data_IF_228097521739
#
_entry.id   IF_228097521739
#
_cell.length_a   1.000
_cell.length_b   1.000
_cell.length_c   1.000
_cell.angle_alpha   90.00
_cell.angle_beta   90.00
_cell.angle_gamma   90.00
#
_symmetry.space_group_name_H-M   'P 1'
#
loop_
_entity.id
_entity.type
_entity.pdbx_description
1 polymer ?
#
# COMPACT_ATOMS: atom_id res chain seq x y z
N UNK A 1 -9.87 -9.42 24.23
CA UNK A 1 -8.62 -9.70 24.56
C UNK A 1 -7.87 -9.70 23.91
N UNK A 2 -6.36 -8.84 24.16
CA UNK A 2 -5.13 -8.72 23.40
C UNK A 2 -4.15 -9.32 23.55
N UNK A 3 -4.65 -10.94 23.64
CA UNK A 3 -3.58 -11.81 23.75
C UNK A 3 -3.44 -12.97 22.71
N UNK A 4 -2.31 -13.21 21.89
CA UNK A 4 -1.87 -13.84 21.04
C UNK A 4 -1.01 -14.91 21.60
N UNK A 5 -0.82 -16.83 21.04
CA UNK A 5 -0.47 -17.19 21.38
C UNK A 5 0.56 -18.10 20.14
N UNK A 6 1.37 -17.82 20.17
CA UNK A 6 2.19 -18.00 18.98
C UNK A 6 3.58 -18.69 19.27
N UNK A 7 3.82 -19.92 19.05
CA UNK A 7 4.86 -20.90 18.95
C UNK A 7 5.06 -21.66 20.52
N UNK A 8 3.63 -21.46 21.52
CA UNK A 8 3.33 -21.43 22.52
C UNK A 8 4.03 -20.45 23.74
N UNK A 9 4.19 -19.38 23.16
CA UNK A 9 4.48 -17.88 23.74
C UNK A 9 2.91 -17.06 23.49
N UNK A 10 2.93 -16.41 24.58
CA UNK A 10 1.95 -15.11 24.86
C UNK A 10 2.21 -13.89 24.46
N UNK A 11 1.97 -13.29 23.41
CA UNK A 11 2.04 -12.07 22.96
C UNK A 11 0.62 -11.01 23.81
N UNK A 12 0.90 -10.14 24.32
CA UNK A 12 0.30 -9.03 24.21
C UNK A 12 0.30 -7.81 22.90
N UNK A 13 -0.69 -7.31 22.27
CA UNK A 13 -0.60 -6.17 21.40
C UNK A 13 -0.13 -4.90 21.86
N UNK A 14 0.67 -4.54 21.43
CA UNK A 14 1.30 -3.49 21.70
C UNK A 14 0.80 -1.87 20.84
N UNK A 15 0.39 -1.55 22.35
CA UNK A 15 -0.62 -0.37 22.30
C UNK A 15 -0.36 1.10 21.83
N UNK A 16 1.07 0.89 21.74
CA UNK A 16 1.93 2.00 21.20
C UNK A 16 2.03 1.50 19.34
N UNK A 17 1.95 1.01 19.24
CA UNK A 17 1.86 0.20 17.73
C UNK A 17 0.49 0.67 17.04
N UNK A 18 0.79 1.45 15.80
CA UNK A 18 -0.59 1.75 15.01
C UNK A 18 0.01 1.25 13.52
N UNK A 19 -1.29 0.38 13.19
CA UNK A 19 -1.58 -0.24 11.84
C UNK A 19 -2.11 0.36 11.04
N UNK A 20 -1.72 0.99 9.91
CA UNK A 20 -2.79 1.72 8.96
C UNK A 20 -2.67 0.46 7.53
N UNK A 21 -3.74 0.56 7.23
CA UNK A 21 -3.95 -0.72 6.13
C UNK A 21 -3.67 0.47 4.72
N UNK A 22 -2.83 0.45 3.77
CA UNK A 22 -2.71 1.11 2.81
C UNK A 22 -3.21 0.71 1.64
N UNK A 23 -3.57 0.86 0.55
CA UNK A 23 -4.32 0.95 -0.51
C UNK A 23 -4.13 1.08 -1.89
N UNK A 24 -3.58 0.49 -3.24
CA UNK A 24 -3.23 1.26 -4.33
C UNK A 24 -4.14 0.43 -5.51
N UNK A 25 -5.27 1.49 -5.58
CA UNK A 25 -6.35 1.23 -6.44
C UNK A 25 -5.99 1.62 -7.92
N UNK A 26 -5.85 0.44 -8.65
CA UNK A 26 -6.30 0.40 -10.01
C UNK A 26 -7.86 0.97 -10.56
N UNK A 27 -7.59 1.93 -10.92
CA UNK A 27 -8.58 2.67 -11.10
C UNK A 27 -8.31 4.22 -11.95
N UNK A 28 -9.21 4.10 -12.95
CA UNK A 28 -8.69 5.32 -13.90
C UNK A 28 -9.42 6.50 -12.79
N UNK A 29 -8.87 7.67 -13.12
CA UNK A 29 -9.39 9.13 -12.53
C UNK A 29 -9.32 9.00 -10.66
N UNK A 30 -10.48 9.90 -9.95
CA UNK A 30 -10.25 9.97 -8.78
C UNK A 30 -10.94 8.79 -8.21
N UNK A 31 -11.08 8.96 -7.00
CA UNK A 31 -11.87 8.00 -6.07
C UNK A 31 -13.39 8.75 -5.13
N UNK A 32 -13.35 9.88 -5.81
CA UNK A 32 -14.91 10.96 -5.27
C UNK A 32 -16.40 10.09 -5.23
N UNK A 33 -16.03 9.15 -6.47
CA UNK A 33 -17.45 8.63 -6.81
C UNK A 33 -17.84 7.25 -6.24
N UNK A 34 -18.71 6.99 -5.78
CA UNK A 34 -18.93 5.58 -5.65
C UNK A 34 -19.65 4.85 -7.02
N UNK A 35 -19.30 3.54 -6.52
CA UNK A 35 -19.20 2.69 -7.83
C UNK A 35 -20.28 1.25 -7.33
N UNK A 36 -20.83 1.00 -8.83
CA UNK A 36 -21.76 -1.02 -8.99
C UNK A 36 -20.17 -1.63 -8.66
N UNK A 37 -20.73 -2.55 -7.42
CA UNK A 37 -19.87 -3.96 -7.68
C UNK A 37 -19.68 -4.38 -8.79
N UNK A 38 -18.11 -4.68 -8.80
CA UNK A 38 -17.49 -5.18 -10.03
C UNK A 38 -16.89 -3.87 -10.90
N UNK A 39 -17.38 -2.33 -10.72
CA UNK A 39 -16.94 -1.50 -11.44
C UNK A 39 -15.53 -0.03 -10.46
N UNK A 40 -15.56 -0.39 -9.20
CA UNK A 40 -14.58 0.42 -8.44
C UNK A 40 -13.31 0.73 -8.32
N UNK A 41 -12.81 -0.83 -9.08
CA UNK A 41 -11.25 -1.09 -9.34
C UNK A 41 -10.90 -2.22 -8.41
N UNK A 42 -9.60 -3.01 -8.73
CA UNK A 42 -8.78 -3.78 -7.34
C UNK A 42 -7.75 -3.26 -6.59
N UNK A 43 -7.70 -3.10 -5.67
CA UNK A 43 -6.40 -3.43 -4.57
C UNK A 43 -5.65 -4.33 -4.94
N UNK A 44 -4.57 -3.31 -5.90
CA UNK A 44 -3.15 -4.13 -6.72
C UNK A 44 -1.75 -3.79 -5.53
N UNK A 45 -2.15 -3.06 -5.01
CA UNK A 45 -0.93 -2.50 -3.82
C UNK A 45 -1.51 -2.66 -2.33
N UNK A 46 -1.05 -3.80 -1.54
CA UNK A 46 -1.57 -3.64 -0.37
C UNK A 46 -0.72 -3.82 0.78
N UNK A 47 -0.74 -3.00 1.36
CA UNK A 47 0.79 -2.86 2.38
C UNK A 47 -0.42 -2.33 4.22
N UNK A 48 0.77 -2.81 5.23
CA UNK A 48 0.08 -2.37 6.36
C UNK A 48 1.17 -1.72 6.70
N UNK A 49 1.67 -0.28 7.01
CA UNK A 49 2.54 0.77 7.83
C UNK A 49 2.31 0.25 9.34
N UNK A 50 3.06 -0.19 9.97
CA UNK A 50 3.12 -0.04 11.48
C UNK A 50 4.17 0.97 11.98
N UNK A 51 3.15 1.75 12.70
CA UNK A 51 4.37 3.01 13.70
C UNK A 51 4.30 2.80 14.97
N UNK A 52 5.40 2.55 15.76
CA UNK A 52 5.37 2.75 17.11
C UNK A 52 4.87 4.03 16.98
N UNK A 53 4.50 4.68 17.89
CA UNK A 53 4.36 6.15 18.67
C UNK A 53 5.04 6.38 19.24
N UNK A 54 5.53 5.46 20.16
CA UNK A 54 6.56 5.97 21.04
C UNK A 54 8.34 6.14 20.70
N UNK A 55 8.30 5.70 19.44
CA UNK A 55 9.77 5.80 18.73
C UNK A 55 9.98 6.42 17.69
N UNK A 56 8.46 7.03 16.77
CA UNK A 56 8.57 7.33 15.98
C UNK A 56 9.27 6.48 14.82
N UNK A 57 9.15 5.09 14.76
CA UNK A 57 9.49 3.95 13.87
C UNK A 57 8.31 3.45 12.84
N UNK A 58 8.96 3.51 11.76
CA UNK A 58 7.75 2.55 10.88
C UNK A 58 8.50 1.47 10.57
N UNK A 59 7.84 0.36 10.43
CA UNK A 59 7.63 -0.78 9.38
C UNK A 59 6.67 -1.10 8.54
N UNK A 60 6.94 -1.46 7.07
CA UNK A 60 6.36 -1.90 6.21
C UNK A 60 5.89 -3.62 6.18
N UNK A 61 4.25 -4.07 5.58
CA UNK A 61 4.44 -5.56 5.21
C UNK A 61 3.66 -5.25 3.82
N UNK A 62 4.26 -6.12 3.39
CA UNK A 62 3.45 -6.29 2.06
C UNK A 62 2.44 -7.46 1.81
N UNK A 63 1.54 -7.26 1.73
CA UNK A 63 0.62 -8.50 1.03
C UNK A 63 0.37 -8.88 -0.35
N UNK A 64 0.49 -9.38 -0.37
CA UNK A 64 0.87 -10.09 -2.19
C UNK A 64 -0.94 -9.91 -2.65
N UNK A 65 -1.01 -9.21 -3.68
CA UNK A 65 -2.35 -9.43 -3.53
C UNK A 65 -3.30 -10.65 -4.37
N UNK A 66 -2.81 -11.45 -4.72
CA UNK A 66 -3.25 -12.86 -5.17
C UNK A 66 -3.28 -13.63 -3.73
N UNK A 67 -2.96 -13.27 -2.70
CA UNK A 67 -3.22 -13.93 -1.16
C UNK A 67 -4.68 -14.28 -1.55
N UNK A 68 -4.51 -15.87 -1.31
CA UNK A 68 -6.05 -16.17 -1.33
C UNK A 68 -6.45 -16.16 0.53
N UNK A 69 -7.78 -15.49 0.75
CA UNK A 69 -8.35 -15.63 1.79
C UNK A 69 -9.80 -15.24 1.68
N UNK A 70 -10.37 -15.36 3.23
CA UNK A 70 -11.80 -14.97 3.20
C UNK A 70 -12.41 -13.33 2.39
N UNK A 71 -12.84 -13.16 1.93
CA UNK A 71 -13.40 -11.84 1.63
C UNK A 71 -14.85 -11.80 2.09
N UNK A 72 -15.52 -10.60 2.11
CA UNK A 72 -17.17 -10.47 1.81
C UNK A 72 -17.32 -10.78 0.17
N UNK A 73 -18.64 -11.19 0.10
CA UNK A 73 -18.91 -11.12 -1.52
C UNK A 73 -20.80 -10.52 -1.53
N UNK A 74 -20.48 -9.99 -2.79
CA UNK A 74 -21.73 -9.17 -3.13
C UNK A 74 -22.36 -10.03 -4.16
N UNK A 75 -23.81 -9.42 -4.44
CA UNK A 75 -24.30 -9.16 -6.03
C UNK A 75 -24.10 -7.68 -6.17
N UNK A 76 -25.09 -7.69 -7.80
CA UNK A 76 -24.81 -6.53 -8.54
C UNK A 76 -25.30 -5.52 -7.55
N UNK A 77 -26.62 -5.68 -6.86
CA UNK A 77 -26.79 -4.71 -6.16
C UNK A 77 -25.95 -4.01 -4.90
N UNK A 78 -25.34 -4.90 -4.56
CA UNK A 78 -24.59 -4.11 -3.40
C UNK A 78 -25.14 -5.35 -2.03
N UNK A 79 -25.95 -6.16 -1.98
CA UNK A 79 -26.32 -6.83 -0.97
C UNK A 79 -25.09 -8.07 -0.85
N UNK A 80 -25.03 -8.19 0.29
CA UNK A 80 -24.11 -9.57 0.87
C UNK A 80 -24.51 -10.87 0.61
N UNK A 81 -23.54 -11.57 0.30
CA UNK A 81 -24.17 -12.82 -0.08
C UNK A 81 -23.18 -13.99 0.81
N UNK A 82 -22.40 -13.47 1.33
CA UNK A 82 -21.82 -14.18 2.40
C UNK A 82 -20.07 -14.00 2.67
N UNK A 83 -19.22 -14.82 2.51
CA UNK A 83 -17.68 -15.14 2.66
C UNK A 83 -17.55 -15.89 2.12
N UNK A 84 -16.51 -15.94 0.63
CA UNK A 84 -15.76 -16.56 0.77
C UNK A 84 -14.31 -17.00 0.11
N UNK A 85 -13.24 -17.80 -0.10
CA UNK A 85 -12.17 -17.50 -0.49
C UNK A 85 -11.87 -16.92 -1.83
N UNK A 86 -11.18 -15.76 -1.63
CA UNK A 86 -10.47 -15.41 -3.65
C UNK A 86 -9.38 -14.95 -3.03
N UNK A 87 -9.04 -14.38 -4.06
CA UNK A 87 -7.34 -13.19 -4.27
C UNK A 87 -8.04 -12.04 -3.71
N UNK A 88 -7.24 -11.87 -2.75
CA UNK A 88 -7.58 -10.50 -1.79
C UNK A 88 -7.70 -9.35 -2.56
N UNK A 89 -7.12 -8.98 -3.77
CA UNK A 89 -7.35 -8.06 -4.39
C UNK A 89 -8.44 -7.73 -4.82
N UNK A 90 -9.78 -8.30 -4.90
CA UNK A 90 -10.88 -9.00 -5.18
C UNK A 90 -12.28 -8.33 -4.43
N UNK A 91 -11.08 -8.57 -2.99
CA UNK A 91 -12.29 -7.23 -1.51
C UNK A 91 -12.75 -5.97 -2.47
N UNK A 92 -12.00 -5.21 -2.97
CA UNK A 92 -12.46 -4.28 -3.05
C UNK A 92 -13.46 -3.98 -4.19
N UNK A 93 -13.52 -4.72 -4.97
CA UNK A 93 -14.60 -4.57 -6.40
C UNK A 93 -15.50 -4.76 -5.79
N UNK A 94 -15.85 -6.20 -5.00
CA UNK A 94 -17.39 -6.26 -4.18
C UNK A 94 -17.49 -5.06 -3.54
N UNK A 95 -17.10 -4.02 -2.67
CA UNK A 95 -17.76 -2.96 -2.37
C UNK A 95 -18.22 -1.79 -3.16
N UNK A 96 -18.36 -0.67 -2.74
CA UNK A 96 -18.54 0.60 -3.61
C UNK A 96 -17.52 1.03 -3.99
N UNK A 97 -16.16 0.73 -4.20
CA UNK A 97 -15.16 1.79 -4.52
C UNK A 97 -14.68 2.96 -4.01
N UNK A 98 -15.22 2.86 -2.75
CA UNK A 98 -14.98 3.82 -1.45
C UNK A 98 -14.81 3.40 0.05
N UNK A 99 -15.71 3.87 0.82
CA UNK A 99 -15.63 3.26 2.25
C UNK A 99 -16.15 2.15 2.37
N UNK A 100 -16.91 1.62 1.60
CA UNK A 100 -17.41 0.15 1.87
C UNK A 100 -16.56 -0.53 1.38
N UNK A 101 -15.68 -0.72 0.19
CA UNK A 101 -14.63 -1.65 -0.50
C UNK A 101 -13.34 -1.43 0.55
N UNK A 102 -12.95 0.07 1.07
CA UNK A 102 -11.95 -0.16 2.28
C UNK A 102 -12.38 -0.58 3.38
N UNK A 103 -13.44 -0.83 3.39
CA UNK A 103 -13.55 -1.82 5.01
C UNK A 103 -13.89 -3.16 4.61
N UNK A 104 -13.90 -3.71 3.51
CA UNK A 104 -13.96 -4.48 3.22
C UNK A 104 -12.60 -5.81 3.06
N UNK A 105 -11.94 -4.49 2.36
CA UNK A 105 -10.04 -4.80 2.49
C UNK A 105 -9.90 -5.12 4.10
N UNK A 106 -10.17 -4.19 4.95
CA UNK A 106 -9.58 -3.69 6.30
C UNK A 106 -10.21 -5.35 7.07
N UNK A 107 -11.16 -5.29 6.51
CA UNK A 107 -12.10 -6.89 6.98
C UNK A 107 -10.83 -8.10 7.21
N UNK A 108 -10.66 -8.51 5.54
CA UNK A 108 -9.85 -9.34 5.19
C UNK A 108 -8.77 -9.19 5.53
N UNK A 109 -7.96 -8.22 5.70
CA UNK A 109 -6.51 -8.05 6.16
C UNK A 109 -6.58 -8.38 7.49
N UNK A 110 -7.60 -8.00 8.07
CA UNK A 110 -7.52 -7.95 9.75
C UNK A 110 -7.65 -9.43 10.22
N UNK A 111 -8.75 -10.41 9.15
CA UNK A 111 -8.82 -11.63 9.49
C UNK A 111 -7.61 -12.52 9.04
N UNK A 112 -7.03 -12.47 7.55
CA UNK A 112 -5.91 -12.73 7.30
C UNK A 112 -4.89 -13.08 8.18
N UNK A 113 -4.63 -11.69 9.00
CA UNK A 113 -3.32 -11.33 10.31
C UNK A 113 -4.17 -11.93 11.59
N UNK A 114 -5.44 -12.73 11.51
CA UNK A 114 -5.57 -13.59 12.73
C UNK A 114 -6.30 -12.39 13.62
N UNK A 115 -6.93 -11.34 13.34
CA UNK A 115 -7.97 -10.28 14.09
C UNK A 115 -7.18 -9.77 14.82
N UNK A 116 -5.90 -9.14 13.61
CA UNK A 116 -5.22 -7.83 14.04
C UNK A 116 -6.06 -6.67 13.87
N UNK A 117 -6.29 -5.74 14.81
CA UNK A 117 -6.96 -4.28 14.88
C UNK A 117 -6.16 -3.54 14.24
N UNK A 118 -6.28 -2.97 12.59
CA UNK A 118 -6.43 -2.36 11.96
C UNK A 118 -6.62 -0.77 12.43
N UNK A 119 -6.18 0.31 12.63
CA UNK A 119 -6.47 1.88 13.25
C UNK A 119 -7.00 2.63 12.07
N UNK A 120 -6.72 2.02 11.01
CA UNK A 120 -7.01 3.23 10.40
C UNK A 120 -7.18 2.65 8.83
N UNK A 121 -7.42 3.15 7.29
CA UNK A 121 -6.97 2.96 6.08
C UNK A 121 -6.44 4.30 5.55
N UNK A 122 -6.00 4.20 4.15
CA UNK A 122 -5.67 4.78 3.29
C UNK A 122 -6.12 4.49 1.86
N UNK A 123 -6.33 4.84 0.96
CA UNK A 123 -6.92 4.49 -0.23
C UNK A 123 -6.34 5.16 -1.05
N UNK A 124 -5.39 4.85 -2.40
CA UNK A 124 -5.37 6.09 -3.38
C UNK A 124 -5.61 5.65 -4.69
N UNK A 125 -5.74 6.46 -5.88
CA UNK A 125 -6.11 5.63 -7.27
C UNK A 125 -4.54 5.85 -7.19
N UNK A 126 -4.34 4.48 -8.40
CA UNK A 126 -2.83 4.75 -9.04
C UNK A 126 -2.81 5.99 -10.23
N UNK A 127 -3.91 6.25 -10.36
CA UNK A 127 -3.50 7.49 -11.30
C UNK A 127 -3.01 8.72 -10.60
N UNK A 128 -2.94 8.49 -9.35
CA UNK A 128 -2.34 9.94 -8.48
C UNK A 128 -0.61 9.23 -8.01
N UNK A 129 -0.31 8.22 -8.78
CA UNK A 129 1.19 7.82 -8.85
C UNK A 129 2.06 8.87 -9.45
N UNK A 130 2.42 9.59 -10.34
CA UNK A 130 2.85 10.14 -10.88
C UNK A 130 2.88 11.87 -10.37
N UNK A 131 1.55 12.14 -9.74
CA UNK A 131 1.92 13.29 -9.15
C UNK A 131 2.46 12.90 -7.55
N UNK A 132 2.24 11.98 -6.72
CA UNK A 132 2.66 11.40 -5.93
C UNK A 132 4.53 11.54 -6.00
N UNK A 133 4.91 10.86 -6.70
CA UNK A 133 6.38 10.62 -7.28
C UNK A 133 7.18 11.97 -7.61
N UNK A 134 6.36 12.75 -8.57
CA UNK A 134 7.22 14.36 -8.91
C UNK A 134 7.27 14.81 -7.66
N UNK A 135 6.01 14.95 -6.61
CA UNK A 135 5.86 16.02 -5.72
C UNK A 135 7.07 15.41 -4.46
N UNK A 136 7.22 14.26 -4.53
CA UNK A 136 8.98 13.95 -3.87
C UNK A 136 10.46 14.33 -4.56
N UNK A 137 9.73 14.82 -5.32
CA UNK A 137 11.31 14.87 -6.61
C UNK A 137 11.54 14.20 -7.35
N UNK A 138 11.08 13.18 -7.52
CA UNK A 138 11.52 11.30 -7.96
C UNK A 138 11.60 10.83 -7.01
N UNK A 139 11.80 9.06 -7.49
CA UNK A 139 12.29 8.09 -6.26
C UNK A 139 13.07 6.89 -7.19
N UNK A 140 14.30 7.50 -6.54
CA UNK A 140 15.66 6.46 -6.73
C UNK A 140 15.52 5.42 -6.24
N UNK A 141 15.91 4.23 -7.62
CA UNK A 141 15.66 2.98 -6.83
C UNK A 141 16.66 2.36 -8.08
N UNK A 142 17.30 1.23 -7.73
CA UNK A 142 18.18 0.33 -8.65
C UNK A 142 17.49 -0.66 -9.20
N UNK A 143 17.97 -0.72 -10.25
CA UNK A 143 17.21 -1.81 -11.31
C UNK A 143 17.78 -3.48 -10.76
N UNK A 144 17.56 -4.01 -9.94
CA UNK A 144 18.29 -5.52 -9.47
C UNK A 144 17.38 -6.52 -10.23
N UNK A 145 16.60 -6.24 -11.00
CA UNK A 145 15.47 -7.27 -11.84
C UNK A 145 15.72 -7.08 -13.25
N UNK A 146 15.84 -8.46 -13.24
CA UNK A 146 16.41 -9.06 -15.26
C UNK A 146 14.63 -8.48 -15.37
N UNK A 147 14.66 -8.38 -17.35
CA UNK A 147 13.90 -8.13 -18.12
C UNK A 147 12.50 -6.96 -18.00
N UNK A 148 13.46 -5.70 -16.97
CA UNK A 148 12.38 -4.33 -16.93
C UNK A 148 12.82 -3.48 -18.12
N UNK A 149 13.95 -3.85 -18.82
CA UNK A 149 13.97 -3.20 -20.41
C UNK A 149 12.52 -3.26 -20.79
N UNK A 150 11.45 -4.31 -20.88
CA UNK A 150 10.58 -4.10 -21.79
C UNK A 150 9.25 -3.54 -21.57
N UNK A 151 9.33 -2.85 -19.99
CA UNK A 151 9.10 -1.44 -19.61
C UNK A 151 9.33 -0.19 -20.26
N UNK A 152 10.30 -0.39 -19.97
CA UNK A 152 11.15 0.55 -20.49
C UNK A 152 12.96 0.36 -20.67
N UNK A 153 12.97 0.58 -21.63
CA UNK A 153 14.68 0.61 -22.34
C UNK A 153 16.07 0.94 -21.42
N UNK A 154 15.32 2.11 -20.72
CA UNK A 154 16.33 2.64 -19.78
C UNK A 154 16.65 1.90 -18.35
N UNK A 155 15.37 0.89 -17.86
CA UNK A 155 15.56 0.07 -17.09
C UNK A 155 16.37 -1.28 -16.95
N UNK A 156 17.66 -0.78 -17.64
CA UNK A 156 18.69 -1.91 -17.45
C UNK A 156 19.20 -2.57 -15.78
N UNK A 157 19.91 -3.99 -15.58
CA UNK A 157 19.87 -4.15 -14.73
C UNK A 157 20.94 -3.58 -14.27
N UNK A 158 20.70 -3.34 -12.62
CA UNK A 158 22.34 -2.73 -12.20
C UNK A 158 22.21 -1.38 -12.17
N UNK A 159 21.53 -0.68 -12.98
CA UNK A 159 21.68 0.80 -13.09
C UNK A 159 20.39 1.36 -11.72
N UNK A 160 21.50 2.43 -11.23
CA UNK A 160 19.96 3.27 -10.14
C UNK A 160 19.34 4.55 -11.11
N UNK A 161 17.99 4.81 -10.90
CA UNK A 161 17.55 5.86 -11.93
C UNK A 161 16.71 6.39 -10.48
N UNK A 162 16.41 7.74 -11.20
CA UNK A 162 15.80 8.34 -10.25
C UNK A 162 14.26 8.77 -11.30
N UNK A 163 12.89 7.87 -10.77
CA UNK A 163 12.46 7.87 -11.87
C UNK A 163 11.41 9.35 -11.51
N UNK A 164 11.23 9.53 -13.01
CA UNK A 164 10.20 10.69 -13.08
C UNK A 164 8.34 10.07 -12.79
N UNK A 165 7.17 10.63 -13.06
CA UNK A 165 5.85 10.34 -12.98
C UNK A 165 6.09 8.81 -14.11
N UNK A 166 6.31 9.11 -15.16
CA UNK A 166 5.75 8.19 -16.13
C UNK A 166 6.76 6.82 -16.23
N UNK A 167 8.07 7.25 -15.54
CA UNK A 167 8.98 5.78 -15.67
C UNK A 167 8.60 5.58 -14.11
N UNK A 168 8.02 5.86 -12.81
CA UNK A 168 7.79 5.26 -11.80
C UNK A 168 6.24 4.22 -12.17
N UNK A 169 5.17 4.63 -13.07
CA UNK A 169 4.00 4.22 -13.64
C UNK A 169 4.34 2.82 -14.21
N UNK A 170 5.44 2.88 -15.06
CA UNK A 170 5.79 1.38 -15.46
C UNK A 170 6.55 1.06 -14.95
N UNK A 171 7.51 1.40 -13.63
CA UNK A 171 8.00 0.18 -13.22
C UNK A 171 7.25 -0.59 -12.08
N UNK A 172 6.30 0.55 -11.45
CA UNK A 172 5.44 -0.36 -10.30
C UNK A 172 4.24 -1.01 -11.17
N UNK A 173 3.63 -0.75 -12.42
CA UNK A 173 2.97 -1.82 -13.30
C UNK A 173 2.87 -2.68 -13.83
N UNK A 174 4.50 -2.79 -14.40
CA UNK A 174 5.07 -3.69 -15.01
C UNK A 174 4.75 -5.05 -14.26
N UNK A 175 4.27 -5.87 -15.45
CA UNK A 175 4.04 -7.56 -14.94
C UNK A 175 4.47 -8.44 -16.50
N UNK A 176 5.25 -9.53 -16.18
CA UNK A 176 5.70 -10.20 -17.32
C UNK A 176 4.39 -11.82 -17.01
N UNK A 177 3.38 -11.49 -17.37
CA UNK A 177 2.91 -12.97 -17.36
C UNK A 177 3.61 -13.94 -17.69
N UNK A 178 4.28 -14.27 -18.42
CA UNK A 178 4.67 -15.45 -18.85
C UNK A 178 5.97 -15.98 -18.04
N UNK A 179 6.12 -15.00 -16.81
CA UNK A 179 7.11 -15.57 -15.80
C UNK A 179 6.36 -16.02 -14.76
N UNK A 180 6.82 -17.40 -14.38
CA UNK A 180 6.18 -17.66 -12.96
C UNK A 180 6.58 -16.88 -11.69
N UNK A 181 5.39 -16.77 -10.66
CA UNK A 181 5.65 -15.84 -9.43
C UNK A 181 5.78 -14.34 -10.07
N UNK A 182 5.63 -13.89 -11.42
CA UNK A 182 5.46 -12.43 -11.52
C UNK A 182 4.64 -11.39 -10.55
N UNK A 183 3.80 -11.72 -10.14
CA UNK A 183 2.70 -11.33 -9.05
C UNK A 183 3.86 -11.08 -7.64
N UNK A 184 4.75 -12.23 -7.44
CA UNK A 184 5.29 -11.48 -6.19
C UNK A 184 6.10 -11.35 -6.49
N UNK A 185 7.01 -11.26 -7.48
CA UNK A 185 8.15 -10.07 -8.21
C UNK A 185 8.04 -8.63 -8.46
N UNK A 186 6.18 -8.27 -8.60
CA UNK A 186 6.00 -6.91 -9.08
C UNK A 186 5.60 -7.04 -7.34
N UNK A 187 5.28 -7.62 -6.41
CA UNK A 187 5.42 -6.99 -4.80
C UNK A 187 6.46 -6.49 -4.28
N UNK A 188 7.52 -7.35 -5.04
CA UNK A 188 8.77 -7.05 -4.13
C UNK A 188 9.26 -5.77 -4.60
N UNK A 189 9.10 -5.55 -6.15
CA UNK A 189 8.98 -3.83 -6.61
C UNK A 189 8.49 -3.00 -6.22
N UNK A 190 7.25 -2.88 -5.80
CA UNK A 190 6.53 -2.68 -5.03
C UNK A 190 7.25 -1.98 -3.63
N UNK A 191 7.56 -3.06 -3.12
CA UNK A 191 8.10 -2.76 -1.97
C UNK A 191 9.64 -1.90 -1.68
N UNK A 192 10.00 -2.27 -2.82
CA UNK A 192 11.10 -1.07 -3.26
C UNK A 192 11.33 0.06 -3.59
N UNK A 193 10.25 0.25 -4.12
CA UNK A 193 9.71 1.88 -4.94
C UNK A 193 9.06 2.59 -3.29
N UNK A 194 8.34 1.77 -2.68
CA UNK A 194 7.93 2.22 -1.11
C UNK A 194 9.04 2.75 -0.58
N UNK A 195 10.08 1.92 -0.28
CA UNK A 195 11.36 2.20 0.25
C UNK A 195 12.05 3.43 -0.22
N UNK A 196 11.96 3.57 -1.52
CA UNK A 196 12.62 4.80 -2.26
C UNK A 196 11.61 6.23 -1.70
N UNK A 197 10.29 5.78 -1.77
CA UNK A 197 9.85 6.83 -1.49
C UNK A 197 9.80 7.42 -0.57
N UNK A 198 9.64 6.62 0.46
CA UNK A 198 9.86 7.03 2.07
C UNK A 198 10.83 8.00 2.34
N UNK A 199 12.30 7.42 1.79
CA UNK A 199 13.85 8.36 1.61
C UNK A 199 13.05 9.35 0.92
N UNK A 200 12.60 9.17 -0.09
CA UNK A 200 12.90 10.97 -0.75
C UNK A 200 11.80 11.96 0.01
N UNK A 201 10.78 11.34 0.30
CA UNK A 201 9.50 12.31 0.97
C UNK A 201 10.44 12.83 2.47
N UNK A 202 11.52 11.69 3.17
CA UNK A 202 11.88 12.67 4.50
C UNK A 202 13.27 13.54 4.07
N UNK A 203 13.65 13.35 3.04
CA UNK A 203 14.82 14.41 2.18
C UNK A 203 13.70 15.63 1.75
N UNK A 204 12.87 15.58 1.08
CA UNK A 204 11.88 16.94 1.00
C UNK A 204 11.40 17.55 1.56
N UNK A 205 10.95 17.06 3.11
CA UNK A 205 10.13 17.23 4.06
C UNK A 205 11.34 17.98 4.87
N UNK A 206 12.53 17.74 5.00
CA UNK A 206 13.55 18.30 5.74
C UNK A 206 13.97 19.74 5.15
N UNK A 207 13.50 19.54 3.47
CA UNK A 207 13.80 21.07 2.74
C UNK A 207 12.62 21.93 3.05
N UNK A 208 11.70 21.57 2.71
CA UNK A 208 10.34 22.19 2.81
C UNK A 208 9.16 21.88 3.49
N UNK A 209 9.00 23.02 4.54
CA UNK A 209 7.91 22.56 5.20
C UNK A 209 6.28 22.68 4.80
N UNK A 210 6.34 23.14 4.02
CA UNK A 210 4.64 23.00 3.06
C UNK A 210 4.90 21.67 2.30
N UNK A 211 5.32 20.59 1.98
CA UNK A 211 5.92 19.76 1.56
C UNK A 211 4.62 19.00 0.90
N UNK A 212 4.56 18.70 3.06
CA UNK A 212 3.06 17.75 3.38
C UNK A 212 2.13 17.91 2.89
N UNK A 213 1.77 19.24 3.72
CA UNK A 213 0.24 19.96 3.63
C UNK A 213 0.13 19.87 1.84
N UNK A 214 0.75 20.59 0.75
CA UNK A 214 0.71 21.07 -0.56
C UNK A 214 0.54 19.41 -1.01
N UNK A 215 1.37 18.26 -1.09
CA UNK A 215 0.83 17.01 -1.27
C UNK A 215 -0.18 16.48 -1.16
N UNK A 216 -0.69 16.40 0.10
CA UNK A 216 -2.06 15.97 0.66
C UNK A 216 -3.34 16.51 -0.05
N UNK A 217 -2.95 18.17 0.04
CA UNK A 217 -4.19 18.86 -0.70
C UNK A 217 -4.36 17.85 -2.03
N UNK A 218 -3.29 17.81 -3.37
CA UNK A 218 -3.37 17.53 -4.37
C UNK A 218 -3.96 16.28 -4.55
N UNK A 219 -3.52 15.43 -3.81
CA UNK A 219 -3.61 14.32 -3.28
C UNK A 219 -5.40 14.02 -3.09
N UNK A 220 -6.14 14.80 -2.51
CA UNK A 220 -7.40 15.01 -1.88
C UNK A 220 -8.11 14.10 -3.13
N UNK A 221 -8.62 14.52 -4.20
CA UNK A 221 -9.42 13.68 -4.91
C UNK A 221 -9.43 12.14 -5.16
N UNK A 222 -8.08 12.13 -5.22
CA UNK A 222 -7.37 10.51 -5.44
C UNK A 222 -7.41 9.57 -4.06
N UNK A 223 -7.65 9.79 -3.10
CA UNK A 223 -7.70 9.55 -1.85
C UNK A 223 -8.92 9.22 -0.46
N UNK A 224 -8.93 8.26 -0.20
CA UNK A 224 -9.91 7.95 0.46
C UNK A 224 -9.28 7.37 1.80
N UNK A 225 -9.95 7.70 3.68
CA UNK A 225 -9.26 7.35 4.43
C UNK A 225 -10.35 7.54 5.71
N UNK A 226 -10.30 6.90 6.69
CA UNK A 226 -11.60 6.92 7.65
C UNK A 226 -10.47 7.85 8.82
N UNK A 227 -9.52 8.13 8.56
CA UNK A 227 -8.37 9.04 9.57
C UNK A 227 -8.97 10.31 9.50
N UNK A 228 -9.02 11.15 10.51
CA UNK A 228 -9.08 12.89 10.51
C UNK A 228 -7.83 13.30 10.28
N UNK A 229 -7.75 14.15 9.10
CA UNK A 229 -7.02 14.73 8.35
C UNK A 229 -5.86 15.47 9.33
N UNK A 230 -5.76 15.54 10.70
CA UNK A 230 -5.10 16.38 11.45
C UNK A 230 -3.99 14.50 12.16
N UNK A 231 -4.83 13.60 12.50
CA UNK A 231 -4.26 12.42 12.87
C UNK A 231 -3.20 11.66 11.83
N UNK A 232 -3.78 11.64 10.44
CA UNK A 232 -2.52 11.69 9.78
C UNK A 232 -1.51 12.23 9.32
N UNK A 233 -2.28 13.87 9.09
CA UNK A 233 -0.70 14.89 9.29
C UNK A 233 0.44 14.57 10.28
N UNK A 234 -0.38 13.82 11.25
CA UNK A 234 0.62 14.53 12.63
C UNK A 234 1.52 12.83 12.50
N UNK A 235 0.92 11.78 12.25
CA UNK A 235 1.70 10.43 12.09
C UNK A 235 3.07 11.19 10.97
N UNK A 236 2.19 11.75 9.38
CA UNK A 236 3.48 11.90 8.47
C UNK A 236 4.44 12.64 8.95
N UNK A 237 4.35 13.66 9.97
CA UNK A 237 5.48 14.82 10.07
C UNK A 237 6.05 13.96 11.34
N UNK A 238 5.50 13.21 11.99
CA UNK A 238 6.36 12.54 13.06
C UNK A 238 7.38 11.55 12.38
N UNK A 239 6.45 10.64 11.59
CA UNK A 239 7.55 10.07 11.14
C UNK A 239 8.75 10.72 9.56
N UNK A 240 8.47 11.82 9.56
CA UNK A 240 9.44 11.89 8.30
C UNK A 240 10.15 13.01 9.12
N UNK A 241 9.83 13.57 10.38
CA UNK A 241 10.54 14.17 10.88
C UNK A 241 11.79 13.52 11.91
N UNK A 242 11.34 12.07 11.93
CA UNK A 242 12.11 11.00 13.07
C UNK A 242 13.19 10.79 12.69
N UNK A 243 14.32 10.46 13.00
CA UNK A 243 15.47 10.08 13.01
C UNK A 243 15.80 8.81 12.25
N UNK A 244 15.14 7.88 11.96
CA UNK A 244 14.66 6.71 10.97
C UNK A 244 15.28 6.85 9.93
N UNK A 245 16.42 5.77 9.25
CA UNK A 245 16.62 5.52 7.87
C UNK A 245 15.94 4.51 7.86
N UNK A 246 14.77 4.55 6.36
CA UNK A 246 14.21 3.29 6.21
C UNK A 246 15.00 1.81 5.70
N UNK A 247 15.03 1.05 6.30
CA UNK A 247 16.14 -0.20 6.06
C UNK A 247 15.35 -1.30 5.68
N UNK A 248 16.10 -1.93 4.62
CA UNK A 248 15.11 -3.70 3.94
C UNK A 248 14.93 -4.06 4.61
N UNK A 249 15.50 -4.10 6.28
CA UNK A 249 14.69 -4.99 7.81
C UNK A 249 13.23 -4.24 8.12
N UNK A 250 12.79 -3.27 7.73
CA UNK A 250 11.62 -2.33 8.08
C UNK A 250 10.94 -2.77 6.98
N UNK A 251 11.58 -3.34 5.61
CA UNK A 251 10.28 -3.49 4.66
C UNK A 251 10.07 -5.08 4.63
N UNK A 252 8.99 -5.57 4.60
CA UNK A 252 8.68 -7.15 5.06
C UNK A 252 7.35 -7.15 3.89
N UNK A 253 7.23 -8.76 3.33
CA UNK A 253 6.75 -9.34 2.83
C UNK A 253 5.81 -10.12 3.53
N UNK A 254 4.26 -10.38 3.36
CA UNK A 254 3.50 -11.74 3.84
C UNK A 254 4.11 -13.02 3.37
N UNK A 255 4.63 -13.92 3.96
CA UNK A 255 5.00 -15.34 3.34
C UNK A 255 3.88 -15.93 2.74
N UNK A 256 3.97 -17.03 1.70
CA UNK A 256 3.26 -17.82 1.35
C UNK A 256 3.96 -18.64 -0.09
N UNK A 257 3.20 -19.52 -0.28
CA UNK A 257 3.55 -20.57 -1.21
C UNK A 257 2.81 -20.19 -2.53
N UNK A 258 3.05 -20.33 -3.61
CA UNK A 258 2.29 -20.35 -4.63
C UNK A 258 1.14 -21.71 -5.11
N UNK A 259 0.02 -21.62 -5.17
CA UNK A 259 -0.63 -22.56 -4.71
C UNK A 259 -1.47 -22.74 -6.50
#
# INVERSE_FOLDING_TARGET
GDRVVYQGRVYRRNTYVKAILCLGIDRKGTLDESRVPGSGGQADGIFLVAQDTARDHVRVLMIPRDTMTEITLTDLSGNVLGQGIQHLTLGYAYGDGREKSCRYMTEAVSNLLGGLSIDGYIAVSMEALPLMNDGVGGVTVVMDENGLEKANPEFTPGKTITLDGKQAESYIRYRDIDEPQSALTRTERQKTYIQGFLRAAKVKAGKDESFVPRLLKDMGPYMITDMAKDRYMDMALAFLGSSQDIAGTDMLTLPGEAV
#
